data_IF_441211608636
#
_entry.id   IF_441211608636
#
_cell.length_a   1.000
_cell.length_b   1.000
_cell.length_c   1.000
_cell.angle_alpha   90.00
_cell.angle_beta   90.00
_cell.angle_gamma   90.00
#
_symmetry.space_group_name_H-M   'P 1'
#
loop_
_entity.id
_entity.type
_entity.pdbx_description
1 polymer ?
#
# COMPACT_ATOMS: atom_id res chain seq x y z
N UNK A 1 -5.44 -15.06 14.34
CA UNK A 1 -6.18 -14.86 13.10
C UNK A 1 -6.86 -13.78 12.16
N UNK A 2 -6.74 -12.74 13.43
CA UNK A 2 -7.10 -11.28 12.33
C UNK A 2 -5.99 -10.27 11.98
N UNK A 3 -5.44 -10.46 12.48
CA UNK A 3 -3.65 -9.90 11.71
C UNK A 3 -3.24 -9.98 10.38
N UNK A 4 -3.96 -11.07 10.09
CA UNK A 4 -3.90 -11.68 8.45
C UNK A 4 -4.76 -10.98 7.50
N UNK A 5 -5.99 -10.98 8.47
CA UNK A 5 -7.42 -10.34 7.65
C UNK A 5 -7.15 -8.61 7.20
N UNK A 6 -6.43 -7.95 8.42
CA UNK A 6 -5.76 -6.45 8.18
C UNK A 6 -5.22 -6.29 7.24
N UNK A 7 -4.24 -7.25 7.14
CA UNK A 7 -2.88 -7.01 6.12
C UNK A 7 -3.49 -7.82 4.60
N UNK A 8 -4.50 -8.20 4.54
CA UNK A 8 -5.02 -8.34 3.26
C UNK A 8 -6.02 -7.30 2.89
N UNK A 9 -6.93 -6.35 3.87
CA UNK A 9 -7.74 -5.46 3.67
C UNK A 9 -6.65 -4.47 2.93
N UNK A 10 -5.96 -4.26 3.83
CA UNK A 10 -4.56 -2.78 4.01
C UNK A 10 -4.03 -3.20 2.26
N UNK A 11 -3.64 -4.66 1.93
CA UNK A 11 -3.36 -4.26 0.34
C UNK A 11 -4.17 -4.18 -0.49
N UNK A 12 -5.56 -4.38 -0.27
CA UNK A 12 -6.78 -4.33 -1.03
C UNK A 12 -7.15 -2.61 -1.11
N UNK A 13 -6.86 -2.09 -0.74
CA UNK A 13 -6.82 -0.78 -0.37
C UNK A 13 -5.44 -0.01 -0.96
N UNK A 14 -4.36 -0.82 -0.74
CA UNK A 14 -3.79 -0.26 -1.70
C UNK A 14 -3.33 -0.42 -2.97
N UNK A 15 -4.24 -1.71 -4.00
CA UNK A 15 -4.70 -1.67 -4.85
C UNK A 15 -5.39 -0.91 -5.73
N UNK A 16 -6.57 -0.77 -5.17
CA UNK A 16 -7.40 0.53 -5.58
C UNK A 16 -6.98 1.81 -5.74
N UNK A 17 -6.28 1.87 -3.94
CA UNK A 17 -5.61 3.38 -4.71
C UNK A 17 -4.26 3.73 -5.62
N UNK A 18 -3.74 2.13 -5.97
CA UNK A 18 -2.96 2.62 -6.70
C UNK A 18 -3.58 2.61 -8.51
N UNK A 19 -4.57 1.68 -8.86
CA UNK A 19 -5.57 1.58 -9.77
C UNK A 19 -6.38 2.99 -9.81
N UNK A 20 -6.67 3.59 -9.09
CA UNK A 20 -7.44 5.10 -8.88
C UNK A 20 -6.29 6.22 -9.25
N UNK A 21 -5.03 5.99 -8.41
CA UNK A 21 -4.03 6.65 -9.67
C UNK A 21 -4.10 6.67 -10.49
N UNK A 22 -3.59 5.75 -10.87
CA UNK A 22 -3.17 5.54 -12.77
C UNK A 22 -4.30 5.91 -13.68
N UNK A 23 -5.53 5.37 -13.12
CA UNK A 23 -6.96 6.20 -13.77
C UNK A 23 -6.65 7.82 -14.25
N UNK A 24 -6.48 8.34 -12.49
CA UNK A 24 -6.88 9.90 -12.76
C UNK A 24 -5.62 10.68 -13.83
N UNK A 25 -4.37 10.03 -13.21
CA UNK A 25 -2.87 10.24 -13.32
C UNK A 25 -2.49 9.34 -14.83
N UNK A 26 -3.01 9.10 -16.01
CA UNK A 26 -2.73 8.43 -17.07
C UNK A 26 -0.95 8.34 -17.08
N UNK A 27 -0.45 9.31 -17.06
CA UNK A 27 0.62 9.49 -17.11
C UNK A 27 1.77 8.80 -16.17
N UNK A 28 1.26 8.32 -15.31
CA UNK A 28 1.95 7.54 -14.13
C UNK A 28 1.09 5.99 -14.34
N UNK A 29 0.23 5.85 -15.47
CA UNK A 29 -0.09 4.17 -15.45
C UNK A 29 0.91 3.45 -16.18
N UNK A 30 0.53 2.11 -15.82
CA UNK A 30 1.09 0.62 -16.16
C UNK A 30 0.36 -0.48 -16.55
N UNK A 31 -1.26 -0.06 -16.95
CA UNK A 31 -2.39 -0.80 -16.88
C UNK A 31 -2.55 -1.27 -15.84
N UNK A 32 -3.77 -1.61 -15.45
CA UNK A 32 -4.60 -2.28 -14.65
C UNK A 32 -3.73 -3.73 -14.17
N UNK A 33 -2.88 -4.36 -14.82
CA UNK A 33 -1.94 -5.28 -14.43
C UNK A 33 -0.84 -4.91 -13.58
N UNK A 34 -0.33 -3.92 -14.10
CA UNK A 34 0.70 -3.38 -14.02
C UNK A 34 0.61 -2.59 -12.33
N UNK A 35 -0.30 -1.74 -12.55
CA UNK A 35 -0.65 -0.85 -11.41
C UNK A 35 -1.01 -1.74 -9.65
N UNK A 36 -1.95 -2.52 -10.21
CA UNK A 36 -2.11 -4.05 -9.26
C UNK A 36 -0.76 -4.56 -8.78
N UNK A 37 0.16 -5.16 -9.29
CA UNK A 37 1.67 -5.58 -9.03
C UNK A 37 2.33 -4.49 -8.11
N UNK A 38 2.31 -3.22 -8.48
CA UNK A 38 2.92 -1.81 -7.81
C UNK A 38 2.16 -1.82 -6.81
N UNK A 39 1.22 -1.76 -6.77
CA UNK A 39 -0.06 -1.70 -5.42
C UNK A 39 0.10 -2.78 -4.13
N UNK A 40 0.60 -4.10 -4.74
CA UNK A 40 0.23 -4.93 -4.11
C UNK A 40 1.95 -4.92 -3.57
N UNK A 41 2.76 -4.73 -3.81
CA UNK A 41 4.18 -4.59 -3.60
C UNK A 41 4.85 -3.18 -3.12
N UNK A 42 3.83 -2.05 -3.38
CA UNK A 42 4.09 -0.97 -3.12
C UNK A 42 3.74 -0.71 -1.73
N UNK A 43 2.75 -1.57 -1.58
CA UNK A 43 1.44 -1.55 0.34
C UNK A 43 2.42 -2.05 0.93
N UNK A 44 2.92 -3.39 0.61
CA UNK A 44 3.33 -4.62 1.21
C UNK A 44 4.78 -3.94 2.24
N UNK A 45 5.76 -3.16 1.19
CA UNK A 45 7.10 -2.63 1.38
C UNK A 45 6.81 -1.37 2.43
N UNK A 46 5.67 -0.82 2.25
CA UNK A 46 5.36 0.30 3.01
C UNK A 46 4.87 0.05 4.72
N UNK A 47 3.94 -0.98 4.77
CA UNK A 47 3.54 -1.35 5.80
C UNK A 47 4.51 -2.18 6.31
N UNK A 48 5.58 -2.63 5.89
CA UNK A 48 6.77 -3.41 6.53
C UNK A 48 7.78 -2.70 7.28
N UNK A 49 8.19 -1.51 6.03
CA UNK A 49 8.74 -0.35 6.88
C UNK A 49 8.60 0.14 7.90
N UNK A 50 6.94 0.48 7.79
CA UNK A 50 6.77 1.39 9.15
C UNK A 50 5.83 0.67 9.87
N UNK A 51 5.89 -1.24 9.91
CA UNK A 51 5.70 -1.53 11.06
C UNK A 51 6.21 -1.56 12.50
N UNK A 52 7.95 -1.69 11.84
CA UNK A 52 8.85 -1.21 12.93
C UNK A 52 8.43 -0.03 13.88
N UNK A 53 7.14 0.79 13.61
CA UNK A 53 7.02 1.68 14.62
C UNK A 53 5.55 1.74 14.79
N UNK A 54 5.24 0.47 15.31
CA UNK A 54 4.08 -0.40 16.02
C UNK A 54 2.87 -0.07 15.38
N UNK A 55 3.05 0.13 13.56
CA UNK A 55 1.77 0.07 13.25
C UNK A 55 1.58 -1.02 12.53
N UNK A 56 1.94 -2.59 12.87
CA UNK A 56 2.21 -3.51 11.89
C UNK A 56 0.53 -4.31 12.50
N UNK A 57 0.00 -5.10 11.72
CA UNK A 57 -1.18 -5.70 11.83
C UNK A 57 -1.50 -6.20 13.33
N UNK A 58 -0.37 -7.20 14.13
CA UNK A 58 -0.33 -7.49 15.47
C UNK A 58 -0.72 -6.75 16.08
N UNK A 59 0.26 -5.73 16.14
CA UNK A 59 0.33 -4.39 16.95
C UNK A 59 -0.99 -3.88 17.28
N UNK A 60 -1.98 -3.82 16.07
CA UNK A 60 -3.11 -3.37 16.15
C UNK A 60 -4.39 -4.56 16.92
N UNK A 61 -3.73 -5.15 16.73
CA UNK A 61 -4.45 -6.93 17.56
C UNK A 61 -3.86 -6.75 18.89
N UNK A 62 -3.56 -6.06 19.73
CA UNK A 62 -2.59 -6.06 21.16
C UNK A 62 -3.59 -6.54 22.00
N UNK A 63 -3.79 -7.86 22.92
CA UNK A 63 -4.41 -8.33 24.04
C UNK A 63 -5.57 -8.40 23.79
N UNK A 64 -6.30 -8.16 22.74
CA UNK A 64 -7.61 -8.26 22.11
C UNK A 64 -8.60 -6.72 22.62
N UNK A 65 -7.73 -6.04 22.80
CA UNK A 65 -8.18 -4.51 22.04
C UNK A 65 -8.04 -3.95 20.75
N UNK A 66 -9.05 -3.69 20.20
CA UNK A 66 -9.14 -3.37 18.60
C UNK A 66 -8.72 -1.75 18.74
N UNK A 67 -7.46 -1.08 18.18
CA UNK A 67 -7.45 -0.14 18.20
C UNK A 67 -7.25 0.40 16.93
N UNK A 68 -8.68 1.32 16.77
CA UNK A 68 -9.40 1.85 15.54
C UNK A 68 -8.51 2.99 14.76
N UNK A 69 -7.62 3.76 15.81
CA UNK A 69 -6.26 4.36 15.24
C UNK A 69 -5.61 3.80 14.57
N UNK A 70 -4.88 2.72 15.05
CA UNK A 70 -3.67 2.17 14.66
C UNK A 70 -4.46 1.81 13.20
N UNK A 71 -5.47 1.06 13.21
CA UNK A 71 -5.79 0.69 11.90
C UNK A 71 -5.95 1.59 10.73
N UNK A 72 -6.49 2.51 11.02
CA UNK A 72 -6.67 3.99 10.38
C UNK A 72 -5.37 4.55 9.52
N UNK A 73 -4.14 4.46 10.47
CA UNK A 73 -3.20 4.59 10.01
C UNK A 73 -2.35 3.71 8.73
N UNK A 74 -2.35 2.28 9.62
CA UNK A 74 -1.79 1.30 8.41
C UNK A 74 -2.89 1.42 7.22
N UNK A 75 -4.08 1.81 7.21
CA UNK A 75 -4.47 1.76 5.86
C UNK A 75 -4.20 2.86 5.26
N UNK A 76 -3.92 4.10 5.76
CA UNK A 76 -3.61 5.33 4.91
C UNK A 76 -2.28 5.19 4.36
N UNK A 77 -1.16 4.49 5.42
CA UNK A 77 0.26 3.97 4.81
C UNK A 77 0.24 2.79 3.85
N UNK A 78 -0.69 2.06 3.69
CA UNK A 78 -0.91 1.46 2.59
C UNK A 78 -1.14 2.08 1.39
N UNK A 79 -2.78 2.99 1.08
CA UNK A 79 -2.57 3.45 -0.04
C UNK A 79 -1.49 4.51 -0.18
N UNK A 80 -1.04 5.24 0.48
CA UNK A 80 0.10 5.83 0.09
C UNK A 80 1.26 5.06 -0.47
N UNK A 81 1.20 4.21 0.08
CA UNK A 81 2.54 3.22 -0.45
C UNK A 81 1.79 2.46 -1.69
N UNK A 82 0.38 2.24 -1.97
CA UNK A 82 0.35 1.90 -3.27
C UNK A 82 0.21 3.38 -4.02
N UNK A 83 0.23 4.37 -4.00
CA UNK A 83 0.20 5.35 -4.73
C UNK A 83 1.79 6.02 -5.29
N UNK A 84 2.63 6.30 -4.22
CA UNK A 84 3.94 6.80 -4.04
C UNK A 84 5.30 5.14 -5.04
N UNK A 85 4.28 4.00 -4.91
CA UNK A 85 5.02 3.13 -5.26
C UNK A 85 4.82 3.00 -6.85
N UNK A 86 3.59 3.54 -7.50
CA UNK A 86 3.36 3.67 -8.89
C UNK A 86 4.35 5.03 -9.44
N UNK A 87 4.10 6.04 -8.32
CA UNK A 87 4.63 7.04 -9.16
C UNK A 87 6.72 6.76 -9.45
N UNK A 88 7.20 6.09 -8.38
CA UNK A 88 8.47 5.74 -8.09
C UNK A 88 8.89 4.85 -9.37
N UNK A 89 8.06 3.53 -9.22
CA UNK A 89 7.99 2.87 -10.45
C UNK A 89 8.63 3.67 -12.02
N UNK A 90 7.25 4.25 -11.66
CA UNK A 90 7.24 5.33 -13.48
C UNK A 90 8.38 6.24 -13.26
N UNK A 91 9.23 6.77 -12.13
CA UNK A 91 10.36 7.94 -12.51
C UNK A 91 11.43 6.64 -12.74
N UNK A 92 11.73 5.77 -12.01
CA UNK A 92 12.67 4.87 -12.51
C UNK A 92 12.53 3.94 -13.90
N UNK A 93 11.48 3.57 -14.33
CA UNK A 93 10.97 3.40 -15.82
C UNK A 93 11.43 4.24 -16.99
N UNK A 94 11.22 6.12 -16.61
CA UNK A 94 11.68 6.75 -17.28
C UNK A 94 13.23 7.44 -17.30
N UNK A 95 13.58 6.79 -16.69
CA UNK A 95 15.02 7.26 -15.90
C UNK A 95 15.89 6.27 -17.09
N UNK A 96 15.35 5.11 -16.74
CA UNK A 96 16.15 3.54 -17.33
C UNK A 96 15.82 3.82 -19.26
N UNK A 97 14.73 4.22 -19.61
CA UNK A 97 14.33 3.97 -20.69
C UNK A 97 14.65 5.73 -21.58
N UNK A 98 15.71 6.16 -21.20
CA UNK A 98 16.47 7.23 -21.32
C UNK A 98 18.27 7.25 -21.90
#
# INVERSE_FOLDING_TARGET
MTGTLISLISILLGIIAANSTGFIFKKYSFGIIGNTLIGVFGSILFIKSFGRLGFDPWSIMNDGKFDAFLLIVNLLVSALGGILGLIFVKMIYNKMNK
#
